data_IF_911953436988
#
_entry.id   IF_911953436988
#
_cell.length_a   1.000
_cell.length_b   1.000
_cell.length_c   1.000
_cell.angle_alpha   90.00
_cell.angle_beta   90.00
_cell.angle_gamma   90.00
#
_symmetry.space_group_name_H-M   'P 1'
#
loop_
_entity.id
_entity.type
_entity.pdbx_description
1 polymer ?
#
# COMPACT_ATOMS: atom_id res chain seq x y z
N UNK A 1 -2.72 -11.05 3.01
CA UNK A 1 -1.76 -10.93 1.92
C UNK A 1 -0.21 -10.87 2.34
N UNK A 2 0.40 -11.70 1.36
CA UNK A 2 1.60 -10.99 1.54
C UNK A 2 2.33 -9.89 0.88
N UNK A 3 3.78 -9.11 1.51
CA UNK A 3 4.05 -8.09 1.02
C UNK A 3 4.35 -7.84 -0.57
N UNK A 4 4.77 -8.41 -1.18
CA UNK A 4 4.37 -9.04 -2.24
C UNK A 4 3.28 -8.99 -3.42
N UNK A 5 2.01 -9.75 -2.97
CA UNK A 5 0.84 -9.63 -3.46
C UNK A 5 0.17 -7.85 -3.08
N UNK A 6 0.54 -7.36 -2.03
CA UNK A 6 0.31 -6.06 -1.35
C UNK A 6 0.99 -4.94 -2.85
N UNK A 7 2.19 -4.97 -3.26
CA UNK A 7 2.88 -4.31 -3.80
C UNK A 7 2.08 -4.79 -5.35
N UNK A 8 1.79 -5.81 -5.82
CA UNK A 8 1.56 -6.12 -6.82
C UNK A 8 -0.13 -5.71 -7.34
N UNK A 9 -0.75 -5.68 -6.12
CA UNK A 9 -2.08 -5.04 -5.99
C UNK A 9 -1.86 -3.64 -6.32
N UNK A 10 -1.65 -3.10 -5.60
CA UNK A 10 -1.01 -1.49 -5.86
C UNK A 10 -0.51 -1.06 -7.40
N UNK A 11 0.53 -1.77 -7.81
CA UNK A 11 0.66 -1.40 -9.19
C UNK A 11 -0.53 -1.72 -9.86
N UNK A 12 -1.19 -2.78 -9.61
CA UNK A 12 -2.12 -3.18 -11.07
C UNK A 12 -3.40 -1.99 -10.78
N UNK A 13 -3.64 -1.19 -9.77
CA UNK A 13 -4.45 -0.19 -9.26
C UNK A 13 -4.01 1.15 -10.03
N UNK A 14 -2.68 1.00 -10.14
CA UNK A 14 -1.77 2.41 -10.88
C UNK A 14 -1.76 3.00 -9.71
N UNK A 15 -1.56 2.75 -8.82
CA UNK A 15 -1.73 4.01 -7.49
C UNK A 15 0.02 4.43 -6.66
N UNK A 16 0.90 3.48 -7.48
CA UNK A 16 2.28 3.49 -6.93
C UNK A 16 2.77 5.49 -8.04
N UNK A 17 3.78 5.42 -7.38
CA UNK A 17 4.17 7.07 -7.63
C UNK A 17 4.64 6.35 -9.41
N UNK A 18 4.55 7.04 -10.47
CA UNK A 18 4.92 7.47 -11.83
C UNK A 18 6.62 7.32 -12.21
N UNK A 19 7.23 7.93 -11.14
CA UNK A 19 8.29 8.13 -10.84
C UNK A 19 9.38 6.86 -10.48
N UNK A 20 10.95 6.77 -10.75
CA UNK A 20 11.61 6.22 -9.98
C UNK A 20 11.75 5.94 -8.61
N UNK A 21 11.29 5.18 -7.72
CA UNK A 21 11.15 4.50 -6.75
C UNK A 21 11.76 3.01 -6.28
N UNK A 22 12.40 3.25 -4.74
CA UNK A 22 12.79 1.92 -4.19
C UNK A 22 11.42 1.88 -3.79
N UNK A 23 10.93 0.38 -2.96
CA UNK A 23 10.44 -0.15 -2.20
C UNK A 23 10.72 -0.96 -0.97
N UNK A 24 10.23 -1.38 0.02
CA UNK A 24 10.40 -2.26 0.60
C UNK A 24 9.05 -2.53 1.41
N UNK A 25 8.68 -4.23 2.09
CA UNK A 25 7.42 -4.38 3.13
C UNK A 25 7.98 -3.67 4.11
N UNK A 26 6.57 -3.12 4.63
CA UNK A 26 6.30 -1.94 5.71
C UNK A 26 5.65 -2.98 6.80
N UNK A 27 4.45 -3.67 6.37
CA UNK A 27 3.92 -5.10 6.97
C UNK A 27 3.24 -5.54 6.30
N UNK A 28 2.37 -6.99 6.26
CA UNK A 28 1.70 -7.52 5.63
C UNK A 28 1.24 -7.05 4.67
N UNK A 29 0.03 -5.99 5.29
CA UNK A 29 -0.72 -5.31 3.95
C UNK A 29 -0.16 -3.89 3.66
N UNK A 30 1.12 -3.16 4.33
CA UNK A 30 1.59 -1.82 4.21
C UNK A 30 2.85 -2.06 3.29
N UNK A 31 3.29 -1.25 2.51
CA UNK A 31 4.16 -0.89 1.61
C UNK A 31 5.22 -0.07 2.12
N UNK A 32 6.12 0.40 1.78
CA UNK A 32 6.68 1.62 2.07
C UNK A 32 7.53 1.83 0.59
N UNK A 33 7.47 2.90 -0.11
CA UNK A 33 7.49 3.61 -1.10
C UNK A 33 8.45 4.90 -0.89
N UNK A 34 9.71 5.01 -1.48
CA UNK A 34 10.86 6.36 -0.95
C UNK A 34 11.17 6.73 -2.95
N UNK A 35 10.54 7.76 -3.11
CA UNK A 35 11.24 8.63 -4.06
C UNK A 35 12.19 9.31 -4.45
N UNK A 36 12.83 10.27 -4.92
CA UNK A 36 13.54 11.10 -4.63
C UNK A 36 13.52 12.38 -4.24
N UNK A 37 12.16 12.53 -3.54
CA UNK A 37 11.39 13.62 -3.27
C UNK A 37 10.87 13.17 -1.89
N UNK A 38 10.52 12.40 -1.22
CA UNK A 38 9.44 11.82 -0.83
C UNK A 38 9.71 9.89 -0.49
N UNK A 39 9.09 9.98 1.02
CA UNK A 39 8.86 8.50 1.60
C UNK A 39 7.28 8.11 1.91
N UNK A 40 6.78 7.28 1.19
CA UNK A 40 5.40 7.34 1.32
C UNK A 40 5.04 6.02 2.21
N UNK A 41 3.73 5.38 2.79
CA UNK A 41 3.12 4.01 2.75
C UNK A 41 1.99 4.15 2.51
N UNK A 42 1.47 2.81 1.92
CA UNK A 42 0.60 2.74 1.10
C UNK A 42 0.40 1.65 1.96
N UNK A 43 -1.11 1.56 2.64
CA UNK A 43 -1.65 0.52 3.74
C UNK A 43 -3.07 0.11 2.81
N UNK A 44 -2.99 -1.21 2.14
CA UNK A 44 -4.40 -1.93 2.26
C UNK A 44 -5.04 -2.26 3.05
N UNK A 45 -6.42 -1.41 3.67
CA UNK A 45 -6.76 -2.21 4.70
C UNK A 45 -8.13 -2.70 3.75
N UNK A 46 -8.07 -4.88 4.24
CA UNK A 46 -9.24 -5.66 3.72
C UNK A 46 -10.50 -5.22 3.86
N UNK A 47 -10.10 -5.26 5.63
CA UNK A 47 -12.30 -4.62 6.17
C UNK A 47 -12.80 -3.49 5.43
N UNK A 48 -12.53 -2.72 5.35
CA UNK A 48 -12.71 -1.01 4.78
C UNK A 48 -13.03 -1.24 3.48
N UNK A 49 -12.25 -1.93 2.39
CA UNK A 49 -12.10 -1.93 1.51
C UNK A 49 -11.28 -0.77 0.71
N UNK A 50 -10.26 -0.15 1.58
CA UNK A 50 -10.14 1.02 1.03
C UNK A 50 -8.22 0.61 0.87
N UNK A 51 -7.61 2.35 0.35
CA UNK A 51 -6.00 2.34 0.47
C UNK A 51 -5.44 3.86 0.97
N UNK A 52 -5.50 3.46 2.05
CA UNK A 52 -4.61 4.75 3.12
C UNK A 52 -2.98 5.49 2.59
N UNK A 53 -2.90 5.97 2.42
CA UNK A 53 -1.64 6.43 1.44
C UNK A 53 -1.21 8.08 2.67
N UNK A 54 0.32 7.63 3.72
CA UNK A 54 0.77 8.01 4.22
C UNK A 54 2.40 8.98 3.82
N UNK A 55 2.38 9.89 4.47
CA UNK A 55 3.54 10.64 3.80
C UNK A 55 4.84 10.77 4.78
N UNK A 56 5.79 10.35 5.03
CA UNK A 56 6.91 10.62 5.63
C UNK A 56 6.71 12.80 6.36
N UNK A 57 6.83 12.87 7.16
CA UNK A 57 7.26 14.24 7.77
C UNK A 57 8.56 14.80 7.77
N UNK A 58 9.16 15.41 6.41
CA UNK A 58 10.62 16.20 6.23
C UNK A 58 10.53 16.78 7.30
N UNK A 59 9.82 17.45 8.26
CA UNK A 59 9.84 18.96 9.17
C UNK A 59 10.05 18.00 10.36
N UNK A 60 9.96 16.07 10.60
CA UNK A 60 10.20 15.67 12.14
C UNK A 60 12.06 15.25 11.74
N UNK A 61 12.63 15.50 12.89
CA UNK A 61 13.64 14.68 13.07
C UNK A 61 13.62 12.98 13.25
N UNK A 62 12.65 12.48 13.47
CA UNK A 62 12.20 11.39 13.84
C UNK A 62 11.50 10.88 12.51
N UNK A 63 12.38 9.93 11.62
CA UNK A 63 12.16 9.67 10.17
C UNK A 63 11.30 8.59 10.14
N UNK A 64 10.22 8.28 11.07
CA UNK A 64 9.34 7.47 10.74
C UNK A 64 7.84 8.13 11.51
N UNK A 65 7.66 9.69 11.81
CA UNK A 65 6.25 10.06 11.36
C UNK A 65 6.17 10.34 10.18
N UNK A 66 4.80 9.31 10.15
CA UNK A 66 4.35 9.53 8.65
C UNK A 66 2.45 10.24 8.73
N UNK A 67 2.27 11.17 8.22
CA UNK A 67 0.87 12.03 7.96
C UNK A 67 -0.12 11.37 7.20
N UNK A 68 -1.16 11.33 7.43
CA UNK A 68 -2.44 10.52 6.13
C UNK A 68 -2.37 11.92 5.25
N UNK A 69 -2.20 11.36 3.74
CA UNK A 69 -2.36 12.24 2.62
C UNK A 69 -3.81 12.07 1.70
N UNK A 70 -4.00 11.23 2.17
CA UNK A 70 -4.90 10.46 1.32
C UNK A 70 -6.21 9.03 1.20
N UNK A 71 -6.79 8.84 1.65
CA UNK A 71 -7.72 7.69 1.39
C UNK A 71 -8.63 7.53 0.77
N UNK A 72 -8.48 5.94 -0.81
CA UNK A 72 -9.14 6.12 -1.60
C UNK A 72 -10.03 4.21 -1.24
N UNK A 73 -11.30 4.58 -1.75
CA UNK A 73 -12.35 3.90 -1.67
C UNK A 73 -12.24 2.80 -3.09
N UNK A 74 -12.16 1.30 -2.73
CA UNK A 74 -11.76 0.68 -3.77
C UNK A 74 -13.10 0.84 -4.26
N UNK A 75 -12.88 0.52 -6.07
CA UNK A 75 -14.11 0.17 -7.02
C UNK A 75 -14.29 -1.46 -6.79
N UNK A 76 -15.52 -1.88 -7.46
CA UNK A 76 -15.81 -2.80 -7.14
C UNK A 76 -15.05 -3.70 -8.05
N UNK A 77 -14.41 -3.86 -9.15
CA UNK A 77 -13.36 -4.33 -9.64
C UNK A 77 -11.83 -4.42 -8.97
N UNK A 78 -11.53 -3.79 -8.03
CA UNK A 78 -10.79 -3.37 -7.46
C UNK A 78 -10.97 -4.60 -6.06
N UNK A 79 -12.00 -4.31 -6.03
CA UNK A 79 -12.52 -4.80 -4.19
C UNK A 79 -12.49 -6.80 -4.55
N UNK A 80 -13.03 -7.15 -5.88
CA UNK A 80 -12.90 -8.35 -6.73
C UNK A 80 -11.48 -9.21 -6.58
N UNK A 81 -10.66 -8.32 -7.38
CA UNK A 81 -9.39 -8.69 -7.15
C UNK A 81 -8.90 -8.65 -5.63
N UNK A 82 -8.85 -7.79 -4.61
CA UNK A 82 -8.26 -7.87 -3.79
C UNK A 82 -8.85 -9.59 -3.01
N UNK A 83 -10.02 -9.52 -2.77
CA UNK A 83 -10.48 -10.98 -2.79
C UNK A 83 -10.07 -12.23 -2.82
N UNK A 84 -9.71 -12.29 -4.21
CA UNK A 84 -8.85 -13.40 -5.11
C UNK A 84 -7.74 -13.67 -4.02
N UNK A 85 -6.76 -12.37 -3.56
CA UNK A 85 -5.73 -12.47 -3.14
C UNK A 85 -5.82 -13.34 -1.57
N UNK A 86 -7.46 -13.01 -0.78
CA UNK A 86 -7.68 -13.88 0.55
C UNK A 86 -8.13 -14.99 0.25
N UNK A 87 -8.91 -15.62 -0.70
CA UNK A 87 -9.14 -16.62 -1.17
C UNK A 87 -7.53 -17.69 -1.20
N UNK A 88 -6.36 -17.78 -1.90
CA UNK A 88 -5.46 -18.07 -1.91
C UNK A 88 -5.02 -18.22 -0.42
N UNK A 89 -4.37 -17.33 0.41
CA UNK A 89 -4.05 -17.43 1.80
C UNK A 89 -4.64 -18.74 2.50
N UNK A 90 -6.41 -18.47 2.24
CA UNK A 90 -6.98 -19.97 2.95
C UNK A 90 -7.23 -21.21 2.72
N UNK A 91 -6.68 -21.52 0.99
CA UNK A 91 -6.76 -22.58 0.69
C UNK A 91 -5.23 -23.17 0.63
N UNK A 92 -4.22 -22.35 1.65
CA UNK A 92 -2.79 -22.81 1.43
C UNK A 92 -2.34 -23.29 2.85
N UNK A 93 -3.31 -23.63 3.92
CA UNK A 93 -3.04 -23.94 5.22
C UNK A 93 -3.69 -25.39 5.80
#
# INVERSE_FOLDING_TARGET
>A
MTPNETYSFLDSCRLLPPQIYFWKPFTKTTIYVETAQRSLLYHVDLYDMTISIFAGDRRSELSEHFLPVQTIDLNSAQTKMLKSYEYVENVTH
#
